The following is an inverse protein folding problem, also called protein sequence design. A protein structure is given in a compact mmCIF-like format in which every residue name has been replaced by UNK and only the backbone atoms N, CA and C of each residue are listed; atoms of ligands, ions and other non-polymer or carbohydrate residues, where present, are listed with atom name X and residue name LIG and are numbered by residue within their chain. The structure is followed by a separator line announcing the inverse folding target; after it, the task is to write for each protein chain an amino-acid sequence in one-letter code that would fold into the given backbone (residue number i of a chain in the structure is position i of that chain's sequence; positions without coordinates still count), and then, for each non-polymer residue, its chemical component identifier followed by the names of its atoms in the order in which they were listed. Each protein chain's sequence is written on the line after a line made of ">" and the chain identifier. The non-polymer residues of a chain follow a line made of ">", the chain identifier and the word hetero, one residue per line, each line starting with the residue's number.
data_IF_633186844744
#
_entry.id   IF_633186844744
#
_cell.length_a   1.000
_cell.length_b   1.000
_cell.length_c   1.000
_cell.angle_alpha   90.00
_cell.angle_beta   90.00
_cell.angle_gamma   90.00
#
_symmetry.space_group_name_H-M   'P 1'
#
loop_
_entity.id
_entity.type
_entity.pdbx_description
1 polymer ?
#
# COMPACT_ATOMS: atom_id res chain seq x y z
N UNK A 1 -34.17 -23.37 -38.21
CA UNK A 1 -34.73 -22.65 -36.68
C UNK A 1 -33.98 -21.17 -36.58
N UNK A 2 -34.78 -20.56 -36.47
CA UNK A 2 -34.46 -19.41 -36.69
C UNK A 2 -33.40 -18.98 -35.60
N UNK A 3 -31.84 -18.87 -35.39
CA UNK A 3 -31.33 -18.42 -34.14
C UNK A 3 -31.38 -16.86 -33.73
N UNK A 4 -32.14 -16.28 -32.40
CA UNK A 4 -32.72 -15.07 -31.90
C UNK A 4 -30.78 -15.27 -31.62
N UNK A 5 -30.34 -14.32 -32.32
CA UNK A 5 -29.04 -13.88 -31.56
C UNK A 5 -29.71 -12.49 -30.21
N UNK A 6 -29.18 -12.93 -29.14
CA UNK A 6 -29.55 -12.23 -27.78
C UNK A 6 -28.73 -11.30 -27.61
N UNK A 7 -28.89 -10.45 -28.14
CA UNK A 7 -27.94 -8.97 -28.10
C UNK A 7 -27.39 -8.57 -26.48
N UNK A 8 -26.45 -8.61 -26.05
CA UNK A 8 -25.90 -8.07 -24.91
C UNK A 8 -26.41 -6.52 -25.12
N UNK A 9 -26.76 -6.20 -23.78
CA UNK A 9 -27.20 -4.59 -23.39
C UNK A 9 -25.95 -3.53 -23.58
N UNK A 10 -26.14 -2.66 -24.55
CA UNK A 10 -25.23 -2.41 -24.70
C UNK A 10 -24.26 -0.47 -23.93
N UNK A 11 -25.12 -0.91 -23.00
CA UNK A 11 -25.40 -0.16 -21.76
C UNK A 11 -24.76 -0.59 -20.75
N UNK A 12 -23.43 -0.44 -20.09
CA UNK A 12 -23.27 -0.94 -18.77
C UNK A 12 -23.99 -0.76 -17.61
N UNK A 13 -24.96 -1.98 -17.29
CA UNK A 13 -25.20 -2.01 -16.21
C UNK A 13 -24.56 -1.04 -15.15
N UNK A 14 -25.05 -0.18 -14.52
CA UNK A 14 -24.67 0.42 -13.06
C UNK A 14 -23.98 -0.70 -12.33
N UNK A 15 -22.92 -0.92 -11.70
CA UNK A 15 -22.34 -2.12 -10.73
C UNK A 15 -23.19 -2.28 -9.32
N UNK A 16 -23.87 -2.41 -9.33
CA UNK A 16 -24.98 -2.73 -7.89
C UNK A 16 -23.78 -2.67 -6.87
N UNK A 17 -23.88 -1.81 -6.17
CA UNK A 17 -23.07 -1.60 -4.41
C UNK A 17 -22.71 -2.97 -4.10
N UNK A 18 -21.66 -3.38 -4.09
CA UNK A 18 -21.83 -4.69 -3.14
C UNK A 18 -22.38 -4.45 -1.70
N UNK A 19 -23.66 -5.64 -1.48
CA UNK A 19 -23.84 -5.31 0.24
C UNK A 19 -22.65 -5.08 1.24
N UNK A 20 -22.22 -4.29 2.02
CA UNK A 20 -21.81 -4.45 2.91
C UNK A 20 -20.61 -3.74 2.55
N UNK A 21 -20.39 -3.09 1.51
CA UNK A 21 -18.94 -2.51 0.99
C UNK A 21 -19.22 -0.69 1.47
N UNK A 22 -18.02 -0.68 2.22
CA UNK A 22 -18.01 0.67 2.69
C UNK A 22 -17.20 2.01 1.50
N UNK A 23 -17.53 2.68 1.26
CA UNK A 23 -16.52 3.72 0.63
C UNK A 23 -15.17 3.59 0.96
N UNK A 24 -14.42 3.58 1.93
CA UNK A 24 -13.22 3.57 1.86
C UNK A 24 -12.43 2.15 1.94
N UNK A 25 -13.51 0.79 1.95
CA UNK A 25 -12.90 -0.21 1.40
C UNK A 25 -12.05 0.19 -0.33
N UNK A 26 -12.81 0.51 -1.25
CA UNK A 26 -12.69 1.10 -2.37
C UNK A 26 -11.26 1.76 -2.84
N UNK A 27 -11.23 3.11 -1.75
CA UNK A 27 -10.51 3.37 -1.49
C UNK A 27 -8.94 2.90 -0.88
N UNK A 28 -9.27 1.85 -0.09
CA UNK A 28 -7.84 1.26 0.17
C UNK A 28 -7.65 0.50 -0.48
N UNK A 29 -8.39 -0.31 -1.40
CA UNK A 29 -7.85 -1.01 -2.68
C UNK A 29 -6.67 0.01 -3.91
N UNK A 30 -7.73 0.95 -4.36
CA UNK A 30 -7.15 1.61 -5.20
C UNK A 30 -5.49 2.48 -4.63
N UNK A 31 -5.78 3.03 -3.08
CA UNK A 31 -4.36 3.14 -2.52
C UNK A 31 -3.20 1.73 -2.45
N UNK A 32 -3.66 0.38 -2.01
CA UNK A 32 -3.17 -0.43 -2.22
C UNK A 32 -2.63 -0.97 -3.98
N UNK A 33 -3.31 -0.50 -4.76
CA UNK A 33 -2.91 -1.16 -6.30
C UNK A 33 -1.90 0.30 -6.57
N UNK A 34 -2.10 1.62 -6.32
CA UNK A 34 -1.33 2.56 -7.07
C UNK A 34 0.09 2.48 -6.20
N UNK A 35 0.37 1.52 -4.71
CA UNK A 35 1.29 1.59 -4.57
C UNK A 35 2.05 0.66 -4.62
N UNK A 36 1.40 -0.31 -4.96
CA UNK A 36 2.13 -1.93 -5.71
C UNK A 36 2.36 -1.46 -7.09
N UNK A 37 1.79 -0.25 -8.23
CA UNK A 37 1.99 -0.14 -9.15
C UNK A 37 4.08 0.69 -9.01
N UNK A 38 4.07 1.48 -7.92
CA UNK A 38 5.30 2.20 -7.84
C UNK A 38 6.46 1.19 -7.55
N UNK A 39 6.19 0.32 -6.58
CA UNK A 39 7.09 -0.46 -6.03
C UNK A 39 7.29 -1.22 -7.17
N UNK A 40 6.39 -1.56 -8.37
CA UNK A 40 7.32 -2.43 -9.18
C UNK A 40 7.73 -2.14 -10.09
N UNK A 41 7.70 -0.55 -10.28
CA UNK A 41 8.32 0.34 -10.90
C UNK A 41 10.09 0.52 -10.64
N UNK A 42 9.52 0.76 -9.12
CA UNK A 42 10.82 0.70 -8.53
C UNK A 42 12.07 -0.45 -8.71
N UNK A 43 11.44 -1.77 -8.37
CA UNK A 43 12.14 -3.31 -8.58
C UNK A 43 12.40 -3.23 -9.89
N UNK A 44 11.65 -3.04 -11.00
CA UNK A 44 12.55 -2.68 -12.35
C UNK A 44 13.82 -1.77 -12.82
N UNK A 45 13.54 -1.00 -12.11
CA UNK A 45 14.73 0.29 -11.87
C UNK A 45 15.57 -0.57 -11.19
N UNK A 46 15.64 -0.59 -10.13
CA UNK A 46 16.91 -1.70 -8.87
C UNK A 46 17.32 -3.15 -10.04
N UNK A 47 16.00 -3.79 -11.02
CA UNK A 47 16.87 -5.15 -11.44
C UNK A 47 17.89 -3.91 -12.76
N UNK A 48 17.58 -3.25 -13.27
CA UNK A 48 18.33 -1.91 -14.68
C UNK A 48 19.80 -1.82 -13.59
N UNK A 49 19.43 -1.51 -12.40
CA UNK A 49 20.67 -1.08 -12.16
C UNK A 49 21.31 -2.35 -11.59
N UNK A 50 20.95 -3.26 -10.92
CA UNK A 50 21.87 -4.46 -11.07
C UNK A 50 23.01 -5.29 -12.35
N UNK A 51 21.93 -4.92 -13.15
CA UNK A 51 22.43 -5.31 -14.74
C UNK A 51 23.22 -4.40 -15.04
N UNK A 52 23.22 -3.05 -15.04
CA UNK A 52 24.09 -1.98 -15.51
C UNK A 52 25.80 -1.98 -14.77
N UNK A 53 25.42 -2.55 -13.26
CA UNK A 53 26.65 -2.72 -12.73
C UNK A 53 27.48 -4.10 -12.71
N UNK A 54 27.03 -5.20 -13.04
CA UNK A 54 27.66 -6.37 -13.51
C UNK A 54 28.04 -6.16 -14.77
N UNK A 55 27.41 -5.71 -15.94
CA UNK A 55 27.94 -5.50 -17.06
C UNK A 55 29.03 -4.35 -16.93
N UNK A 56 29.56 -3.44 -15.97
CA UNK A 56 30.65 -1.83 -15.73
C UNK A 56 31.16 -3.52 -14.82
N UNK A 57 31.46 -4.20 -14.25
CA UNK A 57 32.26 -5.29 -13.92
C UNK A 57 32.43 -4.48 -12.24
N UNK A 58 31.50 -4.06 -11.52
CA UNK A 58 31.51 -3.55 -10.03
C UNK A 58 31.01 -4.95 -9.61
N UNK A 59 30.11 -5.28 -9.86
CA UNK A 59 29.36 -6.70 -9.15
C UNK A 59 29.68 -7.79 -9.99
N UNK A 60 29.74 -8.98 -9.02
CA UNK A 60 29.81 -10.23 -9.34
C UNK A 60 28.24 -10.47 -9.93
N UNK A 61 27.67 -11.73 -10.78
CA UNK A 61 26.65 -12.12 -10.87
C UNK A 61 26.46 -12.44 -9.67
N UNK A 62 25.11 -12.37 -9.22
CA UNK A 62 24.59 -12.73 -7.93
C UNK A 62 25.13 -12.37 -6.82
N UNK A 63 25.99 -10.82 -7.01
CA UNK A 63 26.60 -10.24 -5.89
C UNK A 63 25.41 -9.79 -4.79
N UNK A 64 24.26 -9.47 -4.95
CA UNK A 64 23.01 -8.93 -4.16
C UNK A 64 22.31 -10.23 -3.73
N UNK A 65 21.83 -11.39 -4.34
CA UNK A 65 21.73 -12.86 -3.65
C UNK A 65 22.32 -13.12 -2.59
N UNK A 66 23.77 -12.95 -2.77
CA UNK A 66 24.90 -13.51 -1.93
C UNK A 66 25.36 -12.71 -0.60
N UNK A 67 24.52 -11.15 -1.07
CA UNK A 67 25.32 -10.02 0.30
C UNK A 67 24.51 -10.35 1.47
N UNK A 68 25.52 -10.40 2.83
CA UNK A 68 25.12 -10.42 4.07
C UNK A 68 25.13 -9.06 4.45
N UNK A 69 24.64 -8.55 4.82
CA UNK A 69 24.92 -6.92 5.60
C UNK A 69 25.63 -7.51 7.33
N UNK A 70 26.52 -6.11 7.25
CA UNK A 70 26.79 -5.81 8.46
C UNK A 70 26.00 -5.44 9.94
N UNK A 71 26.58 -5.30 10.92
CA UNK A 71 25.51 -4.70 12.01
C UNK A 71 25.51 -3.09 11.60
N UNK A 72 26.54 -2.59 10.85
CA UNK A 72 25.73 -1.05 10.87
C UNK A 72 24.89 -0.88 9.78
N UNK A 73 24.91 -1.85 8.91
CA UNK A 73 23.75 -1.69 7.73
C UNK A 73 22.39 -2.31 8.06
N UNK A 74 22.58 -3.06 9.14
CA UNK A 74 21.63 -3.23 9.49
C UNK A 74 20.87 -2.65 10.40
N UNK A 75 21.31 -1.82 11.47
CA UNK A 75 21.15 -0.82 12.24
C UNK A 75 20.61 0.55 11.53
N UNK A 76 21.65 0.81 10.17
CA UNK A 76 20.25 1.64 9.32
C UNK A 76 19.73 1.50 8.81
N UNK A 77 19.25 -0.18 8.16
CA UNK A 77 17.89 -0.24 7.61
C UNK A 77 17.08 -0.21 8.57
N UNK A 78 17.32 -0.65 9.73
CA UNK A 78 16.29 -0.61 11.59
C UNK A 78 15.86 0.78 11.08
N UNK A 79 16.53 1.71 11.41
CA UNK A 79 16.38 3.20 11.85
C UNK A 79 15.62 3.44 10.50
N UNK A 80 15.79 3.71 9.26
CA UNK A 80 15.16 3.96 8.24
C UNK A 80 13.69 3.84 7.97
N UNK A 81 13.47 2.03 8.40
CA UNK A 81 12.57 1.13 8.94
C UNK A 81 11.42 2.05 9.69
N UNK A 82 12.06 2.15 10.58
CA UNK A 82 11.36 2.55 12.11
C UNK A 82 10.76 4.20 11.92
N UNK A 83 11.72 5.01 11.20
CA UNK A 83 11.34 6.41 10.53
C UNK A 83 10.25 6.44 9.66
N UNK A 84 10.46 5.65 8.62
CA UNK A 84 9.31 5.16 7.77
C UNK A 84 8.15 5.02 8.34
N UNK A 85 8.64 3.68 8.82
CA UNK A 85 6.63 2.90 9.41
C UNK A 85 5.85 4.17 10.42
N UNK A 86 6.96 5.12 10.71
CA UNK A 86 6.21 6.30 11.88
C UNK A 86 5.62 7.07 11.16
N UNK A 87 6.13 7.96 9.86
CA UNK A 87 5.94 9.07 8.98
C UNK A 87 4.79 8.18 8.74
N UNK A 88 4.26 7.17 8.38
CA UNK A 88 3.38 6.69 7.14
C UNK A 88 2.05 6.70 8.41
N UNK A 89 2.57 6.08 9.85
CA UNK A 89 0.99 5.98 10.12
C UNK A 89 0.69 6.75 10.80
N UNK A 90 1.67 8.10 11.29
CA UNK A 90 1.22 9.41 11.49
C UNK A 90 -0.34 9.62 11.81
N UNK A 91 -0.79 10.02 10.08
CA UNK A 91 -2.28 9.86 10.32
C UNK A 91 -3.27 9.34 10.76
N UNK A 92 -3.01 7.58 10.77
CA UNK A 92 -3.59 7.21 11.57
C UNK A 92 -3.54 7.06 12.96
N UNK A 93 -2.69 6.76 13.50
CA UNK A 93 -2.47 7.44 15.03
C UNK A 93 -3.41 8.71 15.22
N UNK A 94 -3.41 9.80 14.72
CA UNK A 94 -3.78 10.63 15.30
C UNK A 94 -5.22 11.02 15.09
N UNK A 95 -5.91 10.51 13.79
CA UNK A 95 -6.99 9.79 13.73
C UNK A 95 -7.86 8.78 14.82
N UNK A 96 -6.96 7.99 15.17
CA UNK A 96 -7.26 6.82 16.29
C UNK A 96 -7.55 8.22 17.94
N UNK A 97 -6.63 8.81 18.08
CA UNK A 97 -6.68 9.96 19.33
C UNK A 97 -7.60 10.57 19.30
N UNK A 98 -7.92 10.80 17.96
CA UNK A 98 -9.26 12.33 17.89
C UNK A 98 -10.17 11.49 18.26
N UNK A 99 -10.91 9.90 17.61
CA UNK A 99 -11.81 8.77 17.97
C UNK A 99 -12.02 9.02 19.33
N UNK A 100 -10.65 8.14 20.22
CA UNK A 100 -10.41 8.08 21.44
C UNK A 100 -10.85 9.39 22.48
N UNK A 101 -10.22 10.72 22.04
CA UNK A 101 -10.80 11.65 22.26
C UNK A 101 -12.38 12.60 22.39
N UNK A 102 -13.17 12.07 20.99
CA UNK A 102 -14.90 12.24 21.01
C UNK A 102 -15.46 11.03 21.72
N UNK A 103 -15.21 9.89 21.75
CA UNK A 103 -15.65 8.57 22.34
C UNK A 103 -15.52 9.56 24.23
N UNK A 104 -14.54 9.72 24.73
CA UNK A 104 -14.28 9.71 25.98
C UNK A 104 -15.00 11.22 26.83
N UNK A 105 -15.49 12.21 25.44
CA UNK A 105 -15.44 13.64 25.51
C UNK A 105 -17.20 13.54 25.31
N UNK A 106 -17.89 12.39 24.48
CA UNK A 106 -18.98 12.39 24.72
C UNK A 106 -19.78 11.38 26.04
N UNK A 107 -18.79 10.54 26.58
CA UNK A 107 -19.36 9.84 27.69
C UNK A 107 -19.43 11.20 29.04
N UNK A 108 -18.50 12.08 29.38
CA UNK A 108 -18.46 13.06 29.92
C UNK A 108 -19.76 14.10 30.02
N UNK A 109 -20.57 14.23 28.92
CA UNK A 109 -21.68 15.10 28.50
C UNK A 109 -22.70 14.18 29.11
N UNK A 110 -23.11 13.35 29.01
CA UNK A 110 -24.01 11.84 29.37
C UNK A 110 -24.12 12.03 31.05
N UNK A 111 -23.09 12.33 31.48
CA UNK A 111 -23.05 11.74 32.88
C UNK A 111 -23.32 13.37 33.46
N UNK A 112 -23.39 14.26 33.13
CA UNK A 112 -24.01 15.90 32.99
C UNK A 112 -25.18 15.83 33.20
N UNK A 113 -26.39 15.00 32.72
CA UNK A 113 -27.94 15.20 32.54
C UNK A 113 -28.54 14.78 33.60
#
# INVERSE_FOLDING_TARGET
>A
MPVTQHRLPRTPKKLDQIPGQRGQDEQAIAMILALTAELSIVRARLDTCERLLVEAGVFKPDAIETFTPDAAALAEREQLRTRSIAKILRPLHELAQQDLATVTGVAHKEQTV
#
